data_IF_540282922656
#
_entry.id   IF_540282922656
#
_cell.length_a   1.000
_cell.length_b   1.000
_cell.length_c   1.000
_cell.angle_alpha   90.00
_cell.angle_beta   90.00
_cell.angle_gamma   90.00
#
_symmetry.space_group_name_H-M   'P 1'
#
loop_
_entity.id
_entity.type
_entity.pdbx_description
1 polymer ?
#
# COMPACT_ATOMS: atom_id res chain seq x y z
N UNK A 1 3.62 -3.26 -17.86
CA UNK A 1 2.89 -1.53 -18.05
C UNK A 1 4.24 -1.06 -18.59
N UNK A 2 4.57 -0.21 -20.07
CA UNK A 2 5.43 0.40 -20.24
C UNK A 2 5.03 1.63 -20.35
N UNK A 3 5.49 2.73 -19.56
CA UNK A 3 4.99 4.28 -20.46
C UNK A 3 5.84 4.55 -21.54
N UNK A 4 5.27 4.70 -22.83
CA UNK A 4 5.82 5.74 -23.52
C UNK A 4 6.97 6.64 -23.32
N UNK A 5 8.03 7.03 -24.15
CA UNK A 5 8.61 8.16 -23.70
C UNK A 5 8.16 9.92 -23.85
N UNK A 6 6.55 9.60 -23.93
CA UNK A 6 5.98 10.75 -24.23
C UNK A 6 5.13 10.78 -22.65
N UNK A 7 5.16 9.59 -21.75
CA UNK A 7 3.86 9.81 -20.61
C UNK A 7 2.94 9.00 -20.78
N UNK A 8 2.69 8.40 -22.11
CA UNK A 8 1.57 8.05 -22.27
C UNK A 8 1.48 6.56 -21.60
N UNK A 9 0.60 6.15 -20.84
CA UNK A 9 0.14 4.42 -20.54
C UNK A 9 -0.06 4.09 -22.11
N UNK A 10 0.78 3.70 -22.37
CA UNK A 10 0.16 1.90 -23.44
C UNK A 10 -0.06 0.91 -22.92
N UNK A 11 -1.12 0.82 -22.78
CA UNK A 11 -2.11 -0.26 -22.53
C UNK A 11 -1.90 -0.93 -23.74
N UNK A 12 -2.08 -2.37 -23.70
CA UNK A 12 -1.86 -3.14 -24.22
C UNK A 12 -3.17 -3.04 -25.95
N UNK A 13 -4.17 -2.39 -25.43
CA UNK A 13 -4.98 -2.45 -26.08
C UNK A 13 -5.29 -0.65 -27.09
N UNK A 14 -4.68 -0.21 -27.74
CA UNK A 14 -4.58 1.24 -28.36
C UNK A 14 -6.36 1.10 -29.22
N UNK A 15 -6.84 0.66 -29.33
CA UNK A 15 -8.75 0.12 -29.66
C UNK A 15 -9.55 0.96 -28.57
N UNK A 16 -9.02 1.10 -27.25
CA UNK A 16 -9.81 1.51 -26.25
C UNK A 16 -9.45 2.50 -25.81
N UNK A 17 -10.23 3.48 -26.34
CA UNK A 17 -9.88 5.28 -26.12
C UNK A 17 -10.35 5.43 -24.59
N UNK A 18 -11.38 4.64 -23.63
CA UNK A 18 -11.47 4.45 -22.30
C UNK A 18 -10.30 4.48 -21.23
N UNK A 19 -9.27 4.27 -21.79
CA UNK A 19 -7.98 3.72 -21.00
C UNK A 19 -7.20 4.82 -21.35
N UNK A 20 -7.22 5.48 -21.89
CA UNK A 20 -5.96 6.75 -22.22
C UNK A 20 -6.18 7.91 -21.23
N UNK A 21 -4.87 8.33 -20.54
CA UNK A 21 -5.11 8.97 -19.82
C UNK A 21 -4.42 10.65 -20.33
N UNK A 22 -5.07 11.72 -20.21
CA UNK A 22 -4.65 13.33 -20.48
C UNK A 22 -3.84 13.32 -19.77
N UNK A 23 -2.28 13.80 -20.32
CA UNK A 23 -1.06 13.54 -19.59
C UNK A 23 -1.09 15.10 -18.96
N UNK A 24 -2.02 16.48 -19.47
CA UNK A 24 -1.91 17.45 -18.99
C UNK A 24 -3.66 17.75 -18.15
N UNK A 25 -4.13 16.74 -17.63
CA UNK A 25 -5.10 16.79 -16.82
C UNK A 25 -5.58 15.50 -15.89
N UNK A 26 -5.04 14.76 -16.06
CA UNK A 26 -5.18 13.09 -15.29
C UNK A 26 -4.85 13.58 -13.55
N UNK A 27 -5.77 12.65 -13.08
CA UNK A 27 -5.27 12.51 -11.33
C UNK A 27 -4.92 11.05 -11.21
N UNK A 28 -4.01 11.22 -10.15
CA UNK A 28 -3.98 9.54 -9.59
C UNK A 28 -5.13 8.92 -8.96
N UNK A 29 -6.10 9.73 -8.62
CA UNK A 29 -7.40 9.01 -8.60
C UNK A 29 -7.89 8.48 -9.75
N UNK A 30 -8.11 9.01 -10.44
CA UNK A 30 -8.81 7.93 -12.29
C UNK A 30 -7.97 7.01 -13.03
N UNK A 31 -6.66 7.46 -11.96
CA UNK A 31 -4.93 6.67 -12.64
C UNK A 31 -5.83 4.95 -11.67
N UNK A 32 -5.85 5.37 -10.27
CA UNK A 32 -6.57 4.27 -9.20
C UNK A 32 -7.66 3.31 -9.90
N UNK A 33 -8.84 4.18 -10.16
CA UNK A 33 -10.10 3.81 -10.78
C UNK A 33 -9.67 3.02 -12.14
N UNK A 34 -9.24 3.28 -12.89
CA UNK A 34 -8.63 2.50 -14.01
C UNK A 34 -7.73 1.36 -13.52
N UNK A 35 -7.26 1.40 -12.98
CA UNK A 35 -6.33 0.40 -12.09
C UNK A 35 -7.15 -0.95 -11.93
N UNK A 36 -8.12 -0.10 -11.01
CA UNK A 36 -9.07 -1.18 -10.35
C UNK A 36 -10.23 -2.15 -11.44
N UNK A 37 -10.62 -1.15 -12.07
CA UNK A 37 -11.33 -1.82 -13.49
C UNK A 37 -10.70 -2.31 -14.20
N UNK A 38 -9.21 -2.04 -14.73
CA UNK A 38 -8.75 -3.21 -15.23
C UNK A 38 -8.07 -4.63 -14.49
N UNK A 39 -7.89 -4.58 -13.51
CA UNK A 39 -7.62 -5.44 -13.14
C UNK A 39 -8.69 -6.86 -11.98
N UNK A 40 -9.51 -5.76 -11.79
CA UNK A 40 -10.94 -6.20 -11.29
C UNK A 40 -11.67 -6.95 -12.25
N UNK A 41 -12.48 -5.72 -12.73
CA UNK A 41 -13.90 -5.75 -13.59
C UNK A 41 -13.27 -6.81 -14.91
N UNK A 42 -11.95 -6.61 -15.82
CA UNK A 42 -11.51 -7.33 -17.22
C UNK A 42 -10.68 -8.51 -16.48
N UNK A 43 -10.03 -8.52 -15.69
CA UNK A 43 -8.98 -9.67 -14.73
C UNK A 43 -9.54 -10.82 -14.42
N UNK A 44 -10.06 -9.93 -13.31
CA UNK A 44 -10.50 -11.34 -11.96
C UNK A 44 -11.58 -11.55 -12.18
N UNK A 45 -13.16 -10.86 -12.10
CA UNK A 45 -13.89 -11.08 -12.51
C UNK A 45 -14.36 -12.04 -13.39
N UNK A 46 -14.03 -11.91 -14.75
CA UNK A 46 -14.50 -12.89 -16.02
C UNK A 46 -13.44 -14.64 -15.21
N UNK A 47 -12.74 -14.61 -14.49
CA UNK A 47 -11.99 -15.98 -14.00
C UNK A 47 -13.26 -16.87 -13.57
N UNK A 48 -14.16 -15.95 -13.36
CA UNK A 48 -15.19 -17.03 -12.30
C UNK A 48 -15.01 -17.65 -10.77
N UNK A 49 -13.61 -17.77 -10.58
CA UNK A 49 -13.39 -17.98 -9.40
C UNK A 49 -13.93 -17.89 -8.03
N UNK A 50 -14.28 -18.92 -7.48
CA UNK A 50 -15.02 -18.41 -6.04
C UNK A 50 -13.72 -18.18 -5.46
N UNK A 51 -13.80 -17.17 -5.02
CA UNK A 51 -12.83 -16.69 -3.69
C UNK A 51 -12.58 -17.65 -2.69
N UNK A 52 -11.68 -18.12 -2.49
CA UNK A 52 -10.97 -19.11 -1.27
C UNK A 52 -11.34 -18.04 -0.35
N UNK A 53 -12.37 -18.20 0.64
CA UNK A 53 -12.13 -17.19 2.17
C UNK A 53 -11.18 -16.77 2.73
N UNK A 54 -10.65 -15.61 3.03
CA UNK A 54 -9.60 -14.96 3.52
C UNK A 54 -8.19 -14.81 2.43
N UNK A 55 -8.97 -14.98 1.02
CA UNK A 55 -7.70 -14.37 -0.23
C UNK A 55 -7.92 -12.59 -0.20
N UNK A 56 -7.03 -12.48 -0.13
CA UNK A 56 -6.98 -10.91 -0.16
C UNK A 56 -5.73 -10.62 -0.99
N UNK A 57 -6.19 -9.32 -2.01
CA UNK A 57 -5.23 -8.62 -2.97
C UNK A 57 -5.41 -7.21 -2.22
N UNK A 58 -4.13 -6.58 -2.05
CA UNK A 58 -3.92 -5.53 -1.91
C UNK A 58 -3.39 -4.42 -3.18
N UNK A 59 -3.62 -3.60 -3.79
CA UNK A 59 -2.78 -2.59 -4.44
C UNK A 59 -2.66 -1.35 -4.60
N UNK A 60 -1.59 -0.68 -4.14
CA UNK A 60 -1.29 0.70 -4.20
C UNK A 60 -0.85 1.76 -5.32
N UNK A 61 -1.57 2.82 -5.59
CA UNK A 61 -1.23 3.30 -6.74
C UNK A 61 -0.77 5.19 -6.21
N UNK A 62 0.23 5.01 -6.36
CA UNK A 62 1.01 6.60 -5.90
C UNK A 62 1.55 7.08 -7.39
N UNK A 63 1.49 8.58 -6.98
CA UNK A 63 1.89 9.91 -7.88
C UNK A 63 1.77 11.08 -7.67
N UNK A 64 1.78 11.80 -8.89
CA UNK A 64 1.31 12.97 -8.59
C UNK A 64 0.38 13.35 -10.12
N UNK A 65 -1.04 13.74 -9.59
CA UNK A 65 -1.79 14.14 -10.76
C UNK A 65 -0.99 15.34 -11.69
N UNK A 66 -1.28 15.65 -12.52
CA UNK A 66 -1.52 16.83 -13.33
C UNK A 66 -1.48 17.98 -13.20
N UNK A 67 -0.04 18.77 -13.02
CA UNK A 67 -0.12 20.40 -12.53
C UNK A 67 0.28 20.08 -11.31
N UNK A 68 -0.28 19.12 -9.94
CA UNK A 68 0.04 19.11 -8.52
C UNK A 68 1.34 19.03 -8.33
N UNK A 69 1.61 19.91 -7.04
CA UNK A 69 3.25 19.65 -6.65
C UNK A 69 2.84 18.78 -5.30
N UNK A 70 1.79 18.31 -5.03
CA UNK A 70 2.08 17.33 -3.52
C UNK A 70 1.62 15.66 -4.33
N UNK A 71 2.30 14.61 -3.86
CA UNK A 71 2.12 13.19 -3.99
C UNK A 71 0.76 12.49 -3.69
N UNK A 72 -0.02 11.90 -4.14
CA UNK A 72 -1.25 11.34 -3.69
C UNK A 72 -0.93 9.62 -3.92
N UNK A 73 -1.74 8.64 -2.89
CA UNK A 73 -1.18 7.58 -2.74
C UNK A 73 -3.08 6.93 -2.55
N UNK A 74 -3.40 6.20 -3.19
CA UNK A 74 -4.42 5.45 -3.23
C UNK A 74 -4.66 4.16 -3.05
N UNK A 75 -5.43 3.14 -2.14
CA UNK A 75 -5.28 1.87 -2.34
C UNK A 75 -7.03 1.19 -2.62
N UNK A 76 -6.95 0.11 -3.33
CA UNK A 76 -7.91 -0.65 -3.36
C UNK A 76 -7.44 -2.22 -3.00
N UNK A 77 -8.63 -2.70 -2.38
CA UNK A 77 -8.38 -4.22 -2.43
C UNK A 77 -9.21 -4.99 -2.83
N UNK A 78 -9.01 -6.24 -2.99
CA UNK A 78 -10.20 -7.41 -3.34
C UNK A 78 -10.13 -8.32 -2.54
N UNK A 79 -11.40 -8.36 -1.47
CA UNK A 79 -11.59 -9.16 -0.58
C UNK A 79 -12.65 -10.33 -0.49
N UNK A 80 -12.26 -11.56 -0.73
CA UNK A 80 -13.08 -12.45 -0.67
C UNK A 80 -14.30 -12.38 -2.09
N UNK A 81 -13.58 -12.35 -3.24
CA UNK A 81 -13.94 -11.82 -4.24
C UNK A 81 -14.92 -10.14 -4.76
N UNK A 82 -14.87 -9.80 -3.46
CA UNK A 82 -15.30 -7.69 -3.69
C UNK A 82 -14.20 -7.17 -4.07
N UNK A 83 -14.73 -5.84 -4.85
CA UNK A 83 -13.78 -5.21 -4.52
C UNK A 83 -14.26 -3.45 -4.63
N UNK A 84 -14.01 -2.73 -3.14
CA UNK A 84 -14.62 -1.63 -3.56
C UNK A 84 -13.84 -0.43 -4.20
N UNK A 85 -14.46 0.82 -4.20
CA UNK A 85 -14.10 1.85 -5.17
C UNK A 85 -12.68 1.99 -4.07
N UNK A 86 -11.48 2.66 -5.13
CA UNK A 86 -10.11 3.61 -5.01
C UNK A 86 -10.39 4.16 -3.54
N UNK A 87 -9.83 4.11 -2.43
CA UNK A 87 -9.76 5.20 -1.69
C UNK A 87 -8.50 5.84 -1.31
N UNK A 88 -8.84 7.11 -0.47
CA UNK A 88 -7.45 8.01 -0.45
C UNK A 88 -6.49 6.98 1.08
N UNK A 89 -5.20 6.68 0.63
CA UNK A 89 -4.36 6.07 2.10
C UNK A 89 -4.04 7.65 2.89
N UNK A 90 -3.41 8.38 1.90
CA UNK A 90 -2.73 9.74 2.62
C UNK A 90 -3.39 10.75 2.20
N UNK A 91 -3.72 12.03 3.05
CA UNK A 91 -3.87 13.06 2.38
C UNK A 91 -2.68 14.32 2.41
N UNK A 92 -3.13 15.00 1.31
CA UNK A 92 -2.25 15.76 0.54
C UNK A 92 -1.39 16.75 1.51
N UNK A 93 0.02 16.75 1.01
CA UNK A 93 1.00 16.89 2.19
C UNK A 93 1.46 15.90 3.17
N UNK A 94 0.78 15.35 3.55
CA UNK A 94 1.27 14.25 4.75
C UNK A 94 2.28 13.15 4.46
N UNK A 95 3.54 12.78 5.09
CA UNK A 95 4.28 12.02 4.77
C UNK A 95 4.16 10.45 5.61
N UNK A 96 4.06 9.84 5.43
CA UNK A 96 3.81 8.34 6.17
C UNK A 96 4.91 7.39 5.26
N UNK A 97 4.70 6.14 6.75
CA UNK A 97 5.25 5.09 5.93
C UNK A 97 3.87 4.02 5.88
N UNK A 98 3.96 3.20 4.78
CA UNK A 98 3.14 2.16 4.71
C UNK A 98 3.43 0.91 4.46
N UNK A 99 3.22 -0.13 5.11
CA UNK A 99 3.64 -1.65 4.80
C UNK A 99 2.40 -2.53 4.78
N UNK A 100 2.65 -3.08 3.81
CA UNK A 100 2.04 -4.20 2.87
C UNK A 100 2.30 -5.63 3.30
N UNK A 101 1.70 -6.73 2.99
CA UNK A 101 2.39 -8.15 2.87
C UNK A 101 2.63 -8.46 4.46
N UNK A 102 3.67 -8.75 5.12
CA UNK A 102 3.93 -9.05 6.47
C UNK A 102 4.24 -7.87 6.91
N UNK A 103 3.40 -7.07 7.91
CA UNK A 103 3.85 -5.92 8.45
C UNK A 103 3.94 -6.09 10.18
N UNK A 104 4.27 -7.40 10.96
CA UNK A 104 4.71 -7.49 11.91
C UNK A 104 6.14 -6.83 12.22
N UNK A 105 6.85 -6.63 11.59
CA UNK A 105 8.41 -6.04 11.81
C UNK A 105 7.81 -4.94 11.66
N UNK A 106 6.94 -3.98 10.92
CA UNK A 106 6.76 -2.57 10.86
C UNK A 106 6.53 -1.83 12.01
N UNK A 107 4.94 -3.16 12.31
CA UNK A 107 4.43 -2.58 13.56
C UNK A 107 5.36 -2.91 14.78
N UNK A 108 5.97 -3.52 14.58
CA UNK A 108 6.83 -3.91 16.63
C UNK A 108 7.79 -2.62 16.61
N UNK A 109 8.52 -2.29 14.94
CA UNK A 109 9.32 -0.45 15.06
C UNK A 109 9.10 0.61 14.75
N UNK A 110 7.46 0.79 14.19
CA UNK A 110 6.62 2.02 14.27
C UNK A 110 5.92 2.09 15.03
N UNK A 111 4.88 1.26 15.23
CA UNK A 111 3.88 1.01 15.82
C UNK A 111 4.17 1.10 17.39
N UNK A 112 4.95 0.42 18.11
CA UNK A 112 5.80 -0.32 18.85
C UNK A 112 5.05 -1.38 19.41
N UNK A 113 4.20 -2.65 18.91
CA UNK A 113 3.40 -3.16 19.46
C UNK A 113 3.48 -4.20 18.11
N UNK A 114 3.36 -5.69 18.32
CA UNK A 114 2.59 -6.91 17.52
C UNK A 114 1.24 -6.78 17.52
N UNK A 115 1.14 -7.43 16.19
CA UNK A 115 -0.30 -7.33 16.27
C UNK A 115 -0.97 -8.36 16.67
N UNK A 116 -0.36 -9.14 17.51
CA UNK A 116 -1.12 -10.02 18.25
C UNK A 116 -1.59 -9.43 19.53
N UNK A 117 -1.28 -8.22 19.93
CA UNK A 117 -1.31 -7.42 21.38
C UNK A 117 -3.28 -7.24 21.15
N UNK A 118 -3.40 -6.83 20.41
CA UNK A 118 -5.42 -6.68 20.20
C UNK A 118 -5.76 -8.28 20.72
N UNK A 119 -5.54 -9.11 20.37
CA UNK A 119 -6.07 -10.34 21.04
C UNK A 119 -5.66 -10.71 22.01
N UNK A 120 -4.72 -10.47 22.37
CA UNK A 120 -4.00 -10.49 24.13
C UNK A 120 -5.15 -10.06 24.65
N UNK A 121 -5.24 -8.68 24.63
CA UNK A 121 -6.00 -7.39 25.31
C UNK A 121 -7.69 -8.06 25.70
N UNK A 122 -7.94 -8.75 24.60
CA UNK A 122 -9.33 -9.04 24.82
C UNK A 122 -9.43 -10.28 25.65
N UNK A 123 -8.28 -11.44 25.32
CA UNK A 123 -7.89 -12.37 26.71
C UNK A 123 -7.42 -11.66 27.81
N UNK A 124 -7.15 -10.31 28.03
CA UNK A 124 -7.18 -10.15 29.63
C UNK A 124 -8.20 -9.59 29.63
N UNK A 125 -9.56 -9.68 29.63
CA UNK A 125 -10.60 -8.93 29.66
C UNK A 125 -11.22 -7.61 29.13
N UNK A 126 -10.19 -6.87 28.00
CA UNK A 126 -10.76 -5.79 27.43
C UNK A 126 -12.02 -6.06 26.54
N UNK A 127 -13.23 -5.39 26.67
CA UNK A 127 -13.95 -5.44 25.98
C UNK A 127 -13.96 -5.22 24.36
N UNK A 128 -14.37 -6.29 23.82
CA UNK A 128 -14.21 -5.39 22.33
C UNK A 128 -14.29 -4.47 21.51
N UNK A 129 -15.48 -3.49 21.92
CA UNK A 129 -15.62 -2.59 21.55
C UNK A 129 -14.96 -1.28 22.15
N UNK A 130 -14.17 -1.66 23.12
CA UNK A 130 -13.15 -0.74 23.42
C UNK A 130 -11.85 -1.08 22.99
N UNK A 131 -11.51 -1.99 22.51
CA UNK A 131 -9.72 -2.72 21.50
C UNK A 131 -9.65 -1.27 20.82
N UNK A 132 -10.48 -0.77 19.98
CA UNK A 132 -10.07 0.19 18.42
C UNK A 132 -9.35 1.13 19.65
N UNK A 133 -9.92 2.24 20.01
CA UNK A 133 -9.33 3.07 21.27
C UNK A 133 -8.31 2.94 22.28
N UNK A 134 -8.03 1.90 23.11
CA UNK A 134 -6.88 1.18 23.75
C UNK A 134 -5.71 1.18 23.13
N UNK A 135 -5.92 0.21 21.27
CA UNK A 135 -5.27 0.49 20.72
C UNK A 135 -4.41 1.76 20.18
N UNK A 136 -5.70 2.51 19.68
CA UNK A 136 -5.25 4.02 19.27
C UNK A 136 -4.50 4.65 20.12
N UNK A 137 -4.68 4.79 21.54
CA UNK A 137 -4.28 5.01 22.76
C UNK A 137 -2.64 5.07 22.74
N UNK A 138 -2.37 3.53 23.23
CA UNK A 138 -1.43 2.76 23.13
C UNK A 138 -0.11 3.45 21.96
N UNK A 139 -0.71 3.35 20.65
CA UNK A 139 -0.21 3.59 19.66
C UNK A 139 0.42 5.40 19.33
N UNK A 140 -0.51 5.90 20.20
CA UNK A 140 0.08 7.35 20.35
C UNK A 140 0.97 7.86 21.13
N UNK A 141 0.84 7.00 22.06
CA UNK A 141 2.32 6.95 23.02
C UNK A 141 3.19 6.39 23.27
N UNK A 142 3.12 5.47 22.37
CA UNK A 142 4.63 4.39 21.45
C UNK A 142 5.32 4.65 20.14
N UNK A 143 4.88 4.82 19.95
CA UNK A 143 4.98 5.75 17.76
C UNK A 143 6.07 5.56 17.91
N UNK A 144 7.14 5.54 17.18
CA UNK A 144 8.37 6.00 16.34
C UNK A 144 7.74 7.09 15.34
N UNK A 145 7.96 8.22 15.23
CA UNK A 145 7.74 9.10 13.42
C UNK A 145 9.12 8.92 13.04
N UNK A 146 9.05 8.16 11.85
CA UNK A 146 10.61 8.04 11.74
C UNK A 146 10.29 8.54 10.06
N UNK A 147 9.08 9.55 9.60
CA UNK A 147 9.55 10.12 8.38
C UNK A 147 8.25 11.85 8.76
N UNK A 148 9.41 12.41 8.16
CA UNK A 148 8.90 13.74 8.17
C UNK A 148 9.00 14.77 6.91
N UNK A 149 8.40 15.29 6.25
CA UNK A 149 7.96 15.84 5.10
C UNK A 149 9.78 16.32 4.34
N UNK A 150 10.61 16.87 5.02
CA UNK A 150 11.88 17.52 4.49
C UNK A 150 12.75 15.86 4.52
N UNK A 151 12.48 15.10 4.48
CA UNK A 151 13.07 13.78 4.47
C UNK A 151 13.73 13.76 3.13
N UNK A 152 14.93 13.81 2.83
CA UNK A 152 15.52 13.34 1.87
C UNK A 152 15.39 12.50 0.41
N UNK A 153 15.26 12.23 -0.74
CA UNK A 153 14.79 11.27 -1.10
C UNK A 153 15.66 9.43 -0.95
N UNK A 154 17.14 9.91 -0.78
CA UNK A 154 17.77 8.39 -0.72
C UNK A 154 17.59 8.18 0.96
N UNK A 155 17.37 8.62 1.90
CA UNK A 155 16.70 8.62 3.24
C UNK A 155 15.51 7.65 2.96
N UNK A 156 14.87 7.74 2.47
CA UNK A 156 13.20 7.56 2.27
C UNK A 156 13.65 5.77 1.46
N UNK A 157 14.54 6.18 0.51
CA UNK A 157 14.67 4.70 -0.41
C UNK A 157 15.18 3.89 0.90
N UNK A 158 16.23 4.18 1.61
CA UNK A 158 16.71 3.31 2.75
C UNK A 158 16.09 2.50 3.58
N UNK A 159 14.96 3.89 4.28
CA UNK A 159 14.33 3.38 5.00
C UNK A 159 13.03 2.26 4.81
N UNK A 160 12.54 2.44 3.24
CA UNK A 160 11.75 1.13 2.71
C UNK A 160 13.05 0.08 2.16
N UNK A 161 14.00 0.16 1.77
CA UNK A 161 14.72 -1.15 2.15
C UNK A 161 14.78 -1.43 3.36
N UNK A 162 15.46 -0.91 4.40
CA UNK A 162 15.42 -1.41 5.58
C UNK A 162 14.65 -2.32 6.13
N UNK A 163 13.25 -1.66 5.72
CA UNK A 163 11.97 -2.50 6.68
C UNK A 163 11.90 -3.74 5.32
N UNK A 164 11.85 -3.98 4.50
CA UNK A 164 11.58 -5.23 3.59
C UNK A 164 12.90 -5.95 4.07
N UNK A 165 13.81 -5.34 4.05
CA UNK A 165 15.19 -6.87 4.71
C UNK A 165 15.13 -7.05 5.62
N UNK A 166 14.66 -6.02 6.75
CA UNK A 166 14.49 -6.89 8.13
C UNK A 166 12.87 -7.55 8.74
N UNK A 167 12.09 -7.25 8.01
CA UNK A 167 11.18 -8.07 7.55
C UNK A 167 11.54 -9.47 7.01
N UNK A 168 12.36 -9.91 6.03
CA UNK A 168 13.11 -10.71 5.19
C UNK A 168 13.81 -11.99 6.07
N UNK A 169 14.40 -10.75 6.79
CA UNK A 169 15.57 -11.46 7.44
C UNK A 169 14.45 -11.85 8.87
N UNK A 170 13.81 -11.26 9.56
CA UNK A 170 13.07 -12.12 10.98
C UNK A 170 11.84 -12.63 10.04
N UNK A 171 11.34 -13.03 9.13
CA UNK A 171 10.34 -14.08 8.79
C UNK A 171 11.15 -15.51 8.52
N UNK A 172 12.57 -15.44 8.07
CA UNK A 172 13.38 -16.58 7.87
C UNK A 172 13.48 -17.34 9.21
N UNK A 173 13.80 -16.20 10.44
CA UNK A 173 14.02 -17.04 11.80
C UNK A 173 12.86 -17.44 12.58
N UNK A 174 11.75 -17.05 12.11
CA UNK A 174 10.19 -17.28 12.66
C UNK A 174 9.79 -18.90 12.13
N UNK A 175 9.19 -19.51 12.74
CA UNK A 175 8.51 -20.52 13.12
C UNK A 175 7.95 -20.93 11.63
N UNK A 176 7.80 -21.90 10.78
CA UNK A 176 7.07 -21.48 8.95
C UNK A 176 8.03 -21.52 8.40
N UNK A 177 7.34 -21.82 6.79
CA UNK A 177 7.77 -21.42 5.65
C UNK A 177 8.46 -19.61 5.65
N UNK A 178 9.42 -18.94 5.23
CA UNK A 178 9.45 -17.80 4.96
C UNK A 178 8.45 -17.27 4.00
N UNK A 179 7.78 -15.95 4.32
CA UNK A 179 6.52 -15.63 4.02
C UNK A 179 7.32 -14.10 2.80
N UNK A 180 8.50 -13.44 3.45
CA UNK A 180 8.93 -12.38 2.50
C UNK A 180 10.34 -13.14 2.60
N UNK A 181 10.55 -12.75 0.83
CA UNK A 181 12.79 -13.02 0.35
C UNK A 181 12.53 -12.96 -1.06
N UNK A 182 13.69 -13.08 -1.39
CA UNK A 182 14.06 -12.60 -2.77
C UNK A 182 14.83 -11.45 -2.90
N UNK A 183 15.37 -10.79 -4.08
CA UNK A 183 15.59 -9.86 -4.10
C UNK A 183 15.04 -8.57 -3.72
N UNK A 184 15.24 -7.84 -3.17
CA UNK A 184 14.64 -6.11 -3.00
C UNK A 184 15.28 -5.21 -4.07
N UNK A 185 13.45 -4.66 -4.51
CA UNK A 185 13.52 -3.61 -5.61
C UNK A 185 13.15 -2.40 -5.10
N UNK A 186 13.93 -1.47 -5.43
CA UNK A 186 12.91 -0.56 -4.68
C UNK A 186 13.17 0.83 -6.11
N UNK A 187 11.37 1.69 -5.92
CA UNK A 187 11.36 2.46 -6.88
C UNK A 187 11.04 4.13 -5.97
N UNK A 188 11.46 4.99 -6.59
CA UNK A 188 11.05 6.21 -6.33
C UNK A 188 10.63 6.85 -7.81
N UNK A 189 9.13 7.47 -7.01
CA UNK A 189 8.44 8.74 -7.96
C UNK A 189 8.91 10.00 -7.93
N UNK A 190 9.29 10.79 -8.61
CA UNK A 190 9.63 12.38 -8.50
C UNK A 190 8.70 13.30 -9.34
N UNK A 191 8.71 14.29 -9.31
CA UNK A 191 7.80 15.36 -9.94
C UNK A 191 8.30 15.52 -11.02
N UNK A 192 10.23 15.09 -10.76
CA UNK A 192 10.36 16.14 -12.12
C UNK A 192 10.92 14.82 -13.30
N UNK A 193 10.95 13.35 -12.62
CA UNK A 193 11.21 13.08 -13.79
C UNK A 193 10.17 11.61 -13.88
#
# INVERSE_FOLDING_TARGET
MSLDPRGRFSGHDKSNPDWALDCDSFTIEDVAKKTRAFLYEEHYQPLGIEAAPGVHFGFIVAGYSAGKQLSEVWQFQIVDGNCDEPQRLLARGQASVYAAGDPEVFSRLVVGYSQALGPALIKLGLPSENLNAALELIKNDINVPLVEPPMPIQDTIDLAEFFVYTTATFTRFKRGAPTVGGPIESAAITKHE
#
